data_IF_257901838036
#
_entry.id   IF_257901838036
#
_cell.length_a   1.000
_cell.length_b   1.000
_cell.length_c   1.000
_cell.angle_alpha   90.00
_cell.angle_beta   90.00
_cell.angle_gamma   90.00
#
_symmetry.space_group_name_H-M   'P 1'
#
loop_
_entity.id
_entity.type
_entity.pdbx_description
1 polymer ?
#
# COMPACT_ATOMS: atom_id res chain seq x y z
N UNK A 1 -12.10 -5.14 -23.16
CA UNK A 1 -13.10 -5.15 -23.60
C UNK A 1 -13.91 -6.45 -23.72
N UNK A 2 -13.27 -7.19 -24.33
CA UNK A 2 -13.92 -8.69 -24.31
C UNK A 2 -14.37 -9.35 -22.87
N UNK A 3 -13.12 -9.51 -22.05
CA UNK A 3 -13.44 -10.17 -20.38
C UNK A 3 -14.47 -9.55 -19.70
N UNK A 4 -14.96 -8.04 -20.59
CA UNK A 4 -15.85 -7.40 -19.20
C UNK A 4 -17.36 -8.20 -19.68
N UNK A 5 -17.11 -8.60 -20.74
CA UNK A 5 -19.07 -8.89 -21.52
C UNK A 5 -18.94 -10.20 -21.08
N UNK A 6 -17.75 -11.14 -21.19
CA UNK A 6 -17.83 -12.84 -20.93
C UNK A 6 -17.62 -13.06 -19.39
N UNK A 7 -16.91 -12.03 -19.04
CA UNK A 7 -16.74 -12.35 -17.16
C UNK A 7 -17.29 -11.98 -16.10
N UNK A 8 -18.08 -10.50 -16.15
CA UNK A 8 -18.32 -9.52 -15.87
C UNK A 8 -16.87 -8.74 -15.01
N UNK A 9 -16.40 -8.34 -15.61
CA UNK A 9 -14.72 -8.06 -15.24
C UNK A 9 -15.35 -6.55 -14.97
N UNK A 10 -15.06 -5.81 -13.85
CA UNK A 10 -15.27 -4.17 -13.42
C UNK A 10 -13.91 -3.29 -13.69
N UNK A 11 -13.28 -3.78 -13.85
CA UNK A 11 -11.45 -3.21 -13.70
C UNK A 11 -10.67 -4.25 -14.08
N UNK A 12 -9.50 -3.07 -13.88
CA UNK A 12 -8.12 -3.76 -14.14
C UNK A 12 -7.16 -3.50 -12.83
N UNK A 13 -6.21 -4.27 -12.45
CA UNK A 13 -5.39 -3.90 -11.37
C UNK A 13 -4.10 -3.93 -11.82
N UNK A 14 -3.24 -3.12 -11.36
CA UNK A 14 -2.03 -3.64 -11.80
C UNK A 14 -0.61 -3.23 -10.88
N UNK A 15 -0.50 -4.69 -10.85
CA UNK A 15 0.50 -5.03 -9.55
C UNK A 15 1.98 -5.78 -10.20
N UNK A 16 2.72 -6.55 -9.82
CA UNK A 16 3.99 -6.90 -9.86
C UNK A 16 4.74 -6.54 -10.95
N UNK A 17 5.98 -6.29 -10.26
CA UNK A 17 6.48 -5.98 -9.14
C UNK A 17 6.09 -4.92 -8.74
N UNK A 18 6.20 -3.92 -9.21
CA UNK A 18 6.31 -2.38 -9.64
C UNK A 18 5.45 -1.84 -10.29
N UNK A 19 4.14 -1.34 -10.37
CA UNK A 19 3.63 -1.15 -12.20
C UNK A 19 4.47 0.28 -12.24
N UNK A 20 4.50 1.14 -10.82
CA UNK A 20 4.88 2.51 -11.83
C UNK A 20 5.72 2.60 -11.86
N UNK A 21 7.09 1.55 -12.20
CA UNK A 21 8.19 1.32 -13.39
C UNK A 21 8.24 1.50 -14.31
N UNK A 22 6.90 1.02 -15.09
CA UNK A 22 6.07 1.34 -16.46
C UNK A 22 5.08 2.49 -16.32
N UNK A 23 5.71 3.82 -15.76
CA UNK A 23 4.19 4.83 -15.11
C UNK A 23 3.86 5.04 -16.49
N UNK A 24 4.00 5.30 -17.77
CA UNK A 24 3.30 5.79 -19.25
C UNK A 24 2.79 4.47 -19.22
N UNK A 25 2.79 3.44 -19.34
CA UNK A 25 1.96 2.26 -19.87
C UNK A 25 0.69 2.20 -18.64
N UNK A 26 1.35 2.28 -17.95
CA UNK A 26 0.15 2.82 -16.50
C UNK A 26 -0.91 3.64 -16.70
N UNK A 27 -0.49 4.75 -16.84
CA UNK A 27 -1.29 6.08 -17.33
C UNK A 27 -1.87 5.86 -18.47
N UNK A 28 -1.23 5.34 -19.69
CA UNK A 28 -2.08 5.14 -21.10
C UNK A 28 -3.62 4.07 -20.79
N UNK A 29 -3.30 2.91 -20.09
CA UNK A 29 -3.92 1.73 -19.66
C UNK A 29 -5.27 2.74 -18.84
N UNK A 30 -4.86 3.37 -17.75
CA UNK A 30 -5.86 3.85 -17.06
C UNK A 30 -6.87 4.92 -17.80
N UNK A 31 -6.11 6.05 -18.78
CA UNK A 31 -7.06 6.67 -19.62
C UNK A 31 -8.26 5.38 -20.38
N UNK A 32 -7.63 4.87 -21.16
CA UNK A 32 -8.96 3.88 -21.52
C UNK A 32 -9.81 3.24 -20.93
N UNK A 33 -9.00 2.58 -19.83
CA UNK A 33 -10.03 2.04 -18.97
C UNK A 33 -11.48 3.09 -18.24
N UNK A 34 -11.22 4.10 -18.11
CA UNK A 34 -12.17 5.57 -17.44
C UNK A 34 -12.83 5.40 -18.85
N UNK A 35 -12.32 5.56 -20.04
CA UNK A 35 -13.51 5.87 -21.14
C UNK A 35 -13.97 5.31 -21.51
N UNK A 36 -13.86 3.45 -20.95
CA UNK A 36 -14.70 2.22 -21.37
C UNK A 36 -15.61 2.12 -20.09
N UNK A 37 -15.30 2.96 -18.50
CA UNK A 37 -16.44 2.94 -17.37
C UNK A 37 -15.69 2.13 -16.71
N UNK A 38 -14.20 1.36 -16.37
CA UNK A 38 -13.66 0.08 -16.19
C UNK A 38 -12.81 1.21 -14.41
N UNK A 39 -12.54 0.62 -13.92
CA UNK A 39 -12.15 0.95 -12.61
C UNK A 39 -10.20 0.56 -12.70
N UNK A 40 -9.54 1.31 -12.28
CA UNK A 40 -8.08 1.15 -12.36
C UNK A 40 -7.87 0.68 -10.93
N UNK A 41 -7.02 -0.08 -10.42
CA UNK A 41 -6.58 -0.32 -9.30
C UNK A 41 -4.88 -0.25 -9.04
N UNK A 42 -4.37 0.30 -8.10
CA UNK A 42 -3.12 -0.10 -8.20
C UNK A 42 -2.71 -0.87 -7.01
N UNK A 43 -1.27 -1.67 -7.05
CA UNK A 43 -1.13 -2.28 -6.21
C UNK A 43 0.23 -1.98 -5.93
N UNK A 44 0.97 -1.19 -5.14
CA UNK A 44 1.97 -0.07 -5.13
C UNK A 44 3.11 0.04 -3.88
N UNK A 45 4.47 0.24 -4.31
CA UNK A 45 5.41 0.61 -2.75
C UNK A 45 5.08 2.13 -2.76
N UNK A 46 4.19 2.82 -3.89
CA UNK A 46 4.01 4.41 -2.97
C UNK A 46 5.11 5.45 -4.07
N UNK A 47 6.04 4.59 -4.59
CA UNK A 47 7.52 5.57 -4.33
C UNK A 47 7.44 6.06 -5.53
N UNK A 48 7.05 7.21 -6.37
CA UNK A 48 6.80 8.20 -6.87
C UNK A 48 6.81 9.73 -7.14
N UNK A 49 7.31 9.93 -7.44
CA UNK A 49 7.45 11.51 -7.52
C UNK A 49 6.58 11.98 -7.77
N UNK A 50 6.00 13.50 -7.19
CA UNK A 50 5.10 13.90 -6.51
C UNK A 50 4.12 14.26 -8.01
N UNK A 51 4.84 14.93 -9.07
CA UNK A 51 4.12 15.29 -10.32
C UNK A 51 3.36 14.32 -11.15
N UNK A 52 4.28 13.68 -11.05
CA UNK A 52 3.79 12.36 -11.86
C UNK A 52 2.34 11.78 -10.89
N UNK A 53 2.95 11.22 -9.60
CA UNK A 53 1.81 10.93 -8.84
C UNK A 53 0.68 11.78 -8.96
N UNK A 54 0.27 13.29 -8.72
CA UNK A 54 -0.98 14.01 -9.10
C UNK A 54 -1.66 13.73 -10.37
N UNK A 55 -0.40 13.56 -11.01
CA UNK A 55 -1.22 13.52 -12.78
C UNK A 55 -1.70 12.03 -12.85
N UNK A 56 -1.83 11.31 -12.44
CA UNK A 56 -1.90 9.81 -12.31
C UNK A 56 -3.45 9.77 -11.46
N UNK A 57 -3.59 10.27 -10.35
CA UNK A 57 -4.23 10.10 -9.18
C UNK A 57 -5.75 10.19 -9.82
N UNK A 58 -6.06 11.14 -10.77
CA UNK A 58 -7.24 11.53 -11.51
C UNK A 58 -7.76 10.00 -12.03
N UNK A 59 -6.64 9.31 -12.33
CA UNK A 59 -7.80 7.85 -13.05
C UNK A 59 -7.25 6.79 -12.85
N UNK A 60 -7.16 6.73 -11.02
CA UNK A 60 -7.30 5.52 -10.53
C UNK A 60 -8.31 5.65 -9.15
N UNK A 61 -8.93 4.31 -9.25
CA UNK A 61 -10.25 4.70 -8.52
C UNK A 61 -9.74 3.98 -7.26
N UNK A 62 -8.66 2.85 -6.83
CA UNK A 62 -8.36 2.05 -6.18
C UNK A 62 -6.75 2.27 -5.76
N UNK A 63 -6.28 2.41 -4.76
CA UNK A 63 -4.84 1.78 -4.38
C UNK A 63 -4.83 1.12 -3.05
N UNK A 64 -3.77 -0.13 -2.89
CA UNK A 64 -3.12 -0.45 -1.71
C UNK A 64 -1.76 -0.01 -2.40
N UNK A 65 -1.56 0.27 -0.94
CA UNK A 65 -0.22 1.13 -1.45
C UNK A 65 0.92 0.24 0.12
N UNK A 66 1.71 0.09 -0.40
CA UNK A 66 2.78 -0.71 0.60
C UNK A 66 3.66 0.57 1.38
N UNK A 67 3.24 0.66 2.43
CA UNK A 67 3.81 1.64 3.62
C UNK A 67 5.13 0.80 4.08
N UNK A 68 6.13 0.16 3.93
CA UNK A 68 6.85 -0.70 4.16
C UNK A 68 6.98 -0.56 6.23
N UNK A 69 7.55 0.55 6.74
CA UNK A 69 7.29 0.90 7.63
C UNK A 69 7.39 2.25 8.20
N UNK A 70 7.61 2.93 9.43
CA UNK A 70 7.34 3.86 9.77
C UNK A 70 8.71 5.21 10.52
N UNK A 71 9.87 4.72 10.05
CA UNK A 71 11.32 4.98 10.32
C UNK A 71 12.14 5.59 9.49
N UNK A 72 12.42 6.54 9.48
CA UNK A 72 13.36 7.28 8.28
C UNK A 72 14.74 5.98 7.95
N UNK A 73 15.23 5.61 9.15
CA UNK A 73 16.00 4.39 9.00
C UNK A 73 16.09 3.22 8.69
N UNK A 74 14.54 2.72 8.30
CA UNK A 74 14.43 1.67 7.59
C UNK A 74 14.09 1.65 6.65
N UNK A 75 13.60 3.12 6.16
CA UNK A 75 13.08 3.28 4.44
C UNK A 75 14.43 3.59 3.86
N UNK A 76 15.67 3.96 4.44
CA UNK A 76 16.78 4.25 4.29
C UNK A 76 17.50 2.98 3.78
N UNK A 77 17.74 2.29 4.82
CA UNK A 77 17.60 0.33 4.33
C UNK A 77 16.87 0.26 3.15
N UNK A 78 15.61 0.48 2.77
CA UNK A 78 15.32 -0.11 1.89
C UNK A 78 15.53 0.89 0.75
N UNK A 79 16.55 1.36 0.70
CA UNK A 79 16.73 2.46 -0.90
C UNK A 79 15.53 3.17 -0.83
N UNK A 80 14.64 3.46 -0.20
CA UNK A 80 13.37 4.50 -0.54
C UNK A 80 13.55 5.98 0.27
N UNK A 81 12.03 6.67 0.59
CA UNK A 81 12.15 7.65 1.62
C UNK A 81 10.95 7.86 1.99
N UNK A 82 10.34 7.74 3.55
CA UNK A 82 9.61 7.79 4.13
C UNK A 82 8.25 8.81 3.44
N UNK A 83 9.03 10.06 3.68
CA UNK A 83 8.24 10.82 3.45
C UNK A 83 7.46 11.11 2.00
N UNK A 84 8.40 10.61 0.69
CA UNK A 84 7.64 10.76 -0.22
C UNK A 84 6.47 10.04 -0.10
N UNK A 85 7.07 8.21 0.50
CA UNK A 85 5.20 7.32 0.26
C UNK A 85 4.23 7.84 1.41
N UNK A 86 4.35 8.67 2.44
CA UNK A 86 3.65 9.42 3.12
C UNK A 86 2.70 10.40 2.49
N UNK A 87 3.58 11.43 2.09
CA UNK A 87 2.92 12.24 1.09
C UNK A 87 1.75 11.62 -0.22
N UNK A 88 2.48 10.52 -1.04
CA UNK A 88 1.51 10.29 -1.77
C UNK A 88 0.55 9.17 -1.49
N UNK A 89 0.49 8.33 -0.37
CA UNK A 89 -0.66 7.89 0.67
C UNK A 89 -1.47 9.01 0.68
N UNK A 90 -1.19 9.89 1.31
CA UNK A 90 -2.53 11.51 1.78
C UNK A 90 -2.67 12.23 0.41
N UNK A 91 -2.31 12.30 -0.29
CA UNK A 91 -2.65 12.87 -2.08
C UNK A 91 -4.00 11.49 -2.61
N UNK A 92 -3.46 10.55 -2.23
CA UNK A 92 -4.52 9.60 -2.69
C UNK A 92 -5.87 9.65 -2.27
N UNK A 93 -5.74 9.55 -0.69
CA UNK A 93 -6.89 9.75 0.63
C UNK A 93 -7.38 11.28 -0.18
N UNK A 94 -6.86 12.38 -0.02
CA UNK A 94 -7.14 13.67 -0.33
C UNK A 94 -8.31 14.12 -1.65
N UNK A 95 -7.55 13.33 -3.14
CA UNK A 95 -8.45 13.37 -3.97
C UNK A 95 -9.39 12.27 -4.13
N UNK A 96 -10.03 11.14 -2.56
CA UNK A 96 -10.98 10.76 -2.83
C UNK A 96 -10.60 9.22 -3.20
N UNK A 97 -9.89 8.86 -3.79
CA UNK A 97 -9.14 6.94 -3.81
C UNK A 97 -9.18 6.47 -2.69
N UNK A 98 -9.83 5.47 -3.24
CA UNK A 98 -9.85 4.08 -2.09
C UNK A 98 -8.59 4.19 -2.07
N UNK A 99 -8.14 4.13 -0.23
CA UNK A 99 -6.79 3.98 -0.44
C UNK A 99 -6.61 2.48 0.89
N UNK A 100 -6.23 1.78 0.41
CA UNK A 100 -5.23 0.56 1.76
C UNK A 100 -4.13 0.91 1.74
N UNK A 101 -3.76 0.17 3.03
CA UNK A 101 -2.32 0.08 3.02
C UNK A 101 -1.96 -1.00 3.71
N UNK A 102 -1.01 -1.53 3.31
CA UNK A 102 0.07 -2.72 3.41
C UNK A 102 1.25 -2.86 4.11
N UNK A 103 1.55 -3.05 5.58
CA UNK A 103 2.75 -3.46 6.10
C UNK A 103 3.60 -4.52 6.38
N UNK A 104 4.75 -5.17 5.52
CA UNK A 104 5.28 -6.24 5.51
C UNK A 104 6.17 -6.27 7.06
N UNK A 105 6.04 -7.18 7.72
CA UNK A 105 6.39 -7.17 9.29
C UNK A 105 7.40 -7.84 8.87
N UNK A 106 8.55 -7.54 9.69
CA UNK A 106 9.89 -7.89 9.10
C UNK A 106 11.10 -8.07 10.77
N UNK A 107 11.00 -9.31 11.06
CA UNK A 107 11.80 -9.40 12.55
C UNK A 107 13.17 -8.48 12.81
N UNK A 108 13.12 -7.25 14.01
CA UNK A 108 14.29 -7.29 14.03
C UNK A 108 14.59 -5.76 13.19
N UNK A 109 13.23 -5.79 12.46
CA UNK A 109 13.16 -4.65 11.25
C UNK A 109 12.23 -2.95 11.55
N UNK A 110 11.27 -3.72 11.28
CA UNK A 110 9.98 -3.06 11.56
C UNK A 110 8.72 -3.66 12.63
N UNK A 111 9.54 -4.19 13.44
CA UNK A 111 8.12 -5.69 14.06
C UNK A 111 8.21 -4.51 15.88
N UNK A 112 8.15 -3.11 15.82
CA UNK A 112 8.04 -2.23 17.17
C UNK A 112 6.68 -1.86 17.26
N UNK A 113 6.55 -2.07 18.64
CA UNK A 113 5.38 -1.67 18.81
C UNK A 113 5.07 -0.04 18.54
N UNK A 114 5.83 0.41 19.02
CA UNK A 114 5.74 2.20 19.18
C UNK A 114 6.15 2.89 17.15
N UNK A 115 6.61 2.09 16.71
CA UNK A 115 6.54 2.64 14.85
C UNK A 115 4.99 1.72 14.94
N UNK A 116 4.77 0.79 15.01
CA UNK A 116 3.39 0.31 14.50
C UNK A 116 2.08 1.66 15.10
N UNK A 117 2.47 2.05 16.54
CA UNK A 117 1.69 3.34 16.71
C UNK A 117 1.85 4.07 16.09
N UNK A 118 2.78 4.64 16.11
CA UNK A 118 2.97 5.75 15.07
C UNK A 118 2.33 6.00 13.84
N UNK A 119 2.35 4.72 13.24
CA UNK A 119 1.59 4.73 11.81
C UNK A 119 0.26 4.47 11.76
N UNK A 120 -0.32 3.58 12.56
CA UNK A 120 -1.73 3.63 12.90
C UNK A 120 -2.57 4.73 13.36
N UNK A 121 -1.10 5.55 14.37
CA UNK A 121 -1.89 7.16 14.77
C UNK A 121 -1.80 8.33 13.37
N UNK A 122 -1.18 7.93 12.47
CA UNK A 122 -0.82 8.32 11.61
C UNK A 122 -1.66 8.26 10.38
N UNK A 123 -2.32 7.34 10.06
CA UNK A 123 -3.41 6.37 9.41
C UNK A 123 -4.61 6.98 9.93
N UNK A 124 -4.89 7.07 11.00
CA UNK A 124 -6.21 7.45 11.93
C UNK A 124 -6.42 8.77 11.55
N UNK A 125 -5.53 9.84 11.42
CA UNK A 125 -5.21 11.03 11.28
C UNK A 125 -5.71 11.32 10.03
N UNK A 126 -5.55 10.93 8.82
CA UNK A 126 -6.15 10.88 7.31
C UNK A 126 -7.42 10.04 7.08
N UNK A 127 -7.76 8.99 7.79
CA UNK A 127 -8.99 8.71 8.15
C UNK A 127 -9.05 7.46 9.24
N UNK A 128 -9.92 7.39 10.08
CA UNK A 128 -9.52 6.21 10.84
C UNK A 128 -10.46 4.79 10.41
N UNK A 129 -11.01 5.07 8.80
CA UNK A 129 -11.84 4.03 8.23
C UNK A 129 -10.59 3.18 6.78
N UNK A 130 -9.39 4.17 6.58
CA UNK A 130 -8.36 3.38 6.52
C UNK A 130 -8.31 2.33 6.62
N UNK A 131 -7.95 1.29 5.81
CA UNK A 131 -7.42 0.16 5.87
C UNK A 131 -6.24 -0.25 6.26
N UNK A 132 -5.58 -1.01 6.93
CA UNK A 132 -4.17 -1.31 6.93
C UNK A 132 -4.51 -2.69 7.32
N UNK A 133 -3.32 -3.42 6.73
CA UNK A 133 -3.33 -4.64 6.44
C UNK A 133 -1.94 -5.05 6.97
N UNK A 134 -1.18 -6.05 7.47
CA UNK A 134 -0.40 -5.85 8.32
C UNK A 134 -0.13 -7.59 7.98
N UNK A 135 0.75 -7.48 7.26
CA UNK A 135 1.24 -8.99 6.80
C UNK A 135 2.91 -9.50 7.12
N UNK A 136 2.72 -10.93 7.35
CA UNK A 136 3.85 -12.06 7.90
C UNK A 136 4.87 -11.94 7.01
N UNK A 137 6.08 -11.54 7.33
CA UNK A 137 7.32 -11.84 6.23
C UNK A 137 7.76 -13.52 6.46
N UNK A 138 8.19 -13.91 5.13
CA UNK A 138 9.04 -15.38 5.41
C UNK A 138 10.07 -14.88 4.23
N UNK A 139 11.51 -15.58 4.51
CA UNK A 139 12.68 -15.46 4.28
C UNK A 139 12.13 -15.73 2.31
N UNK A 140 13.04 -14.60 1.69
CA UNK A 140 13.14 -15.02 0.46
C UNK A 140 14.39 -14.50 -0.14
N UNK A 141 15.07 -14.61 -1.60
CA UNK A 141 16.10 -14.20 -1.89
C UNK A 141 16.84 -13.64 -1.30
N UNK A 142 17.49 -12.50 -0.72
CA UNK A 142 18.91 -12.16 0.16
C UNK A 142 18.57 -12.02 1.30
N UNK A 143 17.17 -12.01 1.61
CA UNK A 143 17.38 -11.97 3.29
C UNK A 143 16.61 -13.37 4.00
N UNK A 144 17.68 -13.80 4.69
CA UNK A 144 17.53 -15.13 5.43
C UNK A 144 17.06 -15.10 6.92
N UNK A 145 16.21 -14.11 7.15
CA UNK A 145 15.86 -13.53 8.93
C UNK A 145 14.67 -14.73 8.79
N UNK A 146 14.51 -15.39 9.91
CA UNK A 146 13.35 -16.33 10.53
C UNK A 146 12.01 -15.50 9.73
N UNK A 147 10.80 -16.13 9.56
CA UNK A 147 9.32 -15.44 9.40
C UNK A 147 9.17 -14.87 11.20
N UNK A 148 7.97 -13.73 10.32
CA UNK A 148 7.23 -13.17 11.46
C UNK A 148 6.90 -14.20 12.18
N UNK A 149 7.19 -14.44 13.72
CA UNK A 149 6.09 -15.03 15.01
C UNK A 149 4.52 -14.57 14.25
N UNK A 150 3.66 -15.41 14.31
CA UNK A 150 2.23 -14.92 13.95
C UNK A 150 1.81 -14.18 15.26
N UNK A 151 2.14 -14.64 16.23
CA UNK A 151 1.89 -13.92 17.66
C UNK A 151 2.38 -12.27 17.55
N UNK A 152 3.49 -11.68 16.73
CA UNK A 152 3.46 -10.08 16.41
C UNK A 152 2.80 -10.20 16.01
N UNK A 153 2.80 -10.39 14.58
CA UNK A 153 1.63 -9.98 13.61
C UNK A 153 -0.26 -9.75 13.97
N UNK A 154 -0.34 -10.30 15.11
CA UNK A 154 -1.39 -10.39 15.64
C UNK A 154 -1.61 -9.23 16.90
N UNK A 155 -0.32 -9.06 17.50
CA UNK A 155 -0.08 -8.01 18.75
C UNK A 155 0.05 -6.62 17.87
N UNK A 156 1.06 -6.97 17.04
CA UNK A 156 0.76 -5.47 16.16
C UNK A 156 -0.67 -4.67 15.69
N UNK A 157 -1.46 -5.73 15.48
CA UNK A 157 -2.82 -5.62 14.71
C UNK A 157 -3.38 -5.26 15.74
N UNK A 158 -3.23 -5.53 16.75
CA UNK A 158 -4.51 -5.26 18.26
C UNK A 158 -3.52 -3.94 18.85
N UNK A 159 -2.62 -3.76 18.23
CA UNK A 159 -2.22 -2.08 18.64
C UNK A 159 -2.74 -0.98 17.98
N UNK A 160 -2.60 -1.18 16.08
CA UNK A 160 -3.21 -0.67 15.33
C UNK A 160 -4.55 -0.79 15.24
N UNK A 161 -5.57 -1.57 15.89
CA UNK A 161 -6.87 -1.20 16.10
C UNK A 161 -7.69 -0.49 17.58
N UNK A 162 -6.52 0.17 17.71
CA UNK A 162 -7.01 1.43 18.94
C UNK A 162 -6.99 2.69 18.01
N UNK A 163 -6.31 2.61 17.00
CA UNK A 163 -6.40 4.00 15.63
C UNK A 163 -7.51 3.88 15.19
N UNK A 164 -7.60 2.91 14.16
CA UNK A 164 -8.13 2.34 13.02
C UNK A 164 -9.08 1.11 13.25
N UNK A 165 -10.12 1.63 12.45
CA UNK A 165 -11.36 0.78 12.16
C UNK A 165 -11.22 -0.77 11.55
N UNK A 166 -10.46 -0.82 10.64
CA UNK A 166 -9.84 -1.89 10.08
C UNK A 166 -8.73 -2.19 9.27
N UNK A 167 -7.97 -3.25 10.68
CA UNK A 167 -6.99 -4.22 10.74
C UNK A 167 -7.23 -5.12 10.43
N UNK A 168 -6.51 -5.85 9.37
CA UNK A 168 -6.08 -7.09 8.92
C UNK A 168 -4.67 -7.93 8.73
N UNK A 169 -5.18 -9.18 9.49
CA UNK A 169 -3.67 -9.64 9.98
C UNK A 169 -3.32 -10.58 8.36
N UNK A 170 -2.48 -10.61 7.63
CA UNK A 170 -1.60 -11.14 6.11
C UNK A 170 -1.18 -12.51 6.27
N UNK A 171 -0.88 -13.40 5.88
CA UNK A 171 0.05 -14.49 5.92
C UNK A 171 -0.13 -15.25 6.60
N UNK A 172 -1.11 -15.44 7.67
CA UNK A 172 -1.02 -16.00 8.83
C UNK A 172 -1.56 -17.36 9.07
#
# INVERSE_FOLDING_TARGET
>A
LEYREKAGSIGVAFTYNEPLVGYEYVRDCARLLKEHGLATVLVTNGFLCRKPWEALLPLVDAANIDLKGFTPEFYQWLQGDLETVKTNIRLAVEVGCHVEVTTLVIPGKNDGEEDMEKEARWLASLSPDLPLHISRYFPRWHLDLPPTPVETVYHLAALARKWLKYVYEGNC
#
